data_IF_923289100449
#
_entry.id   IF_923289100449
#
_cell.length_a   1.000
_cell.length_b   1.000
_cell.length_c   1.000
_cell.angle_alpha   90.00
_cell.angle_beta   90.00
_cell.angle_gamma   90.00
#
_symmetry.space_group_name_H-M   'P 1'
#
loop_
_entity.id
_entity.type
_entity.pdbx_description
1 polymer ?
#
# COMPACT_ATOMS: atom_id res chain seq x y z
N UNK A 1 47.26 8.77 21.10
CA UNK A 1 46.91 8.33 20.01
C UNK A 1 45.90 9.51 19.72
N UNK A 2 46.62 10.28 18.72
CA UNK A 2 45.74 11.37 17.75
C UNK A 2 44.91 10.21 16.33
N UNK A 3 43.81 10.19 16.60
CA UNK A 3 42.87 10.27 15.80
C UNK A 3 42.49 11.46 14.98
N UNK A 4 43.08 11.11 13.34
CA UNK A 4 43.12 12.29 13.00
C UNK A 4 41.58 13.03 12.22
N UNK A 5 41.54 14.15 11.99
CA UNK A 5 40.09 14.61 11.73
C UNK A 5 39.35 13.82 10.67
N UNK A 6 40.16 13.52 9.21
CA UNK A 6 39.40 12.80 8.33
C UNK A 6 39.18 11.22 8.55
N UNK A 7 39.21 10.78 9.72
CA UNK A 7 39.41 9.14 9.86
C UNK A 7 37.93 9.48 10.79
N UNK A 8 37.36 10.16 11.39
CA UNK A 8 36.30 10.76 12.17
C UNK A 8 34.99 11.15 11.07
N UNK A 9 35.18 12.08 10.22
CA UNK A 9 34.49 12.48 9.30
C UNK A 9 34.14 10.84 8.45
N UNK A 10 34.90 10.26 7.93
CA UNK A 10 34.78 8.75 6.97
C UNK A 10 34.01 7.79 8.09
N UNK A 11 34.04 7.37 9.22
CA UNK A 11 33.75 6.89 10.25
C UNK A 11 32.06 7.10 10.57
N UNK A 12 31.56 8.33 10.70
CA UNK A 12 30.63 9.44 10.88
C UNK A 12 29.78 9.08 9.60
N UNK A 13 30.40 9.82 8.28
CA UNK A 13 29.41 9.49 7.05
C UNK A 13 29.32 7.49 6.76
N UNK A 14 30.00 6.62 7.22
CA UNK A 14 30.00 5.09 7.40
C UNK A 14 28.38 4.66 8.15
N UNK A 15 28.65 5.39 9.71
CA UNK A 15 27.18 5.20 10.42
C UNK A 15 26.36 6.07 9.62
N UNK A 16 25.84 6.88 9.25
CA UNK A 16 24.76 7.79 8.43
C UNK A 16 24.50 7.23 7.46
N UNK A 17 25.73 6.30 6.73
CA UNK A 17 24.93 5.77 5.23
C UNK A 17 24.44 3.92 5.80
N UNK A 18 24.96 3.83 6.41
CA UNK A 18 24.40 2.41 7.41
C UNK A 18 23.03 2.67 7.84
N UNK A 19 22.97 3.80 8.77
CA UNK A 19 21.45 4.07 9.36
C UNK A 19 20.42 4.81 8.25
N UNK A 20 21.08 5.07 7.38
CA UNK A 20 19.98 5.41 5.98
C UNK A 20 19.24 4.12 5.04
N UNK A 21 20.72 3.00 5.17
CA UNK A 21 20.38 1.43 4.76
C UNK A 21 19.05 0.78 5.55
N UNK A 22 19.18 1.36 6.56
CA UNK A 22 18.53 0.22 7.68
C UNK A 22 16.76 0.83 7.81
N UNK A 23 16.39 2.18 7.00
CA UNK A 23 15.53 2.85 7.17
C UNK A 23 14.66 2.87 6.23
N UNK A 24 14.54 2.16 4.98
CA UNK A 24 13.82 1.77 3.91
C UNK A 24 13.45 0.59 3.18
N UNK A 25 12.20 -0.03 4.21
CA UNK A 25 11.53 -1.31 3.96
C UNK A 25 10.50 -0.75 2.74
N UNK A 26 10.94 -1.78 1.65
CA UNK A 26 9.83 -2.24 0.59
C UNK A 26 8.74 -2.98 0.74
N UNK A 27 7.70 -2.35 0.24
CA UNK A 27 6.44 -3.39 0.82
C UNK A 27 6.18 -3.75 -1.15
N UNK A 28 6.43 -5.16 -0.85
CA UNK A 28 5.93 -5.77 -2.27
C UNK A 28 4.49 -6.46 -1.91
N UNK A 29 3.28 -6.40 -2.98
CA UNK A 29 2.59 -6.98 -3.02
C UNK A 29 1.74 -7.21 -3.98
N UNK A 30 1.28 -8.65 -4.40
CA UNK A 30 0.46 -9.01 -5.27
C UNK A 30 -1.00 -9.16 -5.08
N UNK A 31 -1.35 -8.27 -6.53
CA UNK A 31 -3.02 -8.61 -6.88
C UNK A 31 -3.24 -9.46 -7.60
N UNK A 32 -4.09 -10.43 -7.43
CA UNK A 32 -5.03 -11.71 -7.72
C UNK A 32 -5.88 -11.30 -7.83
N UNK A 33 -6.57 -10.69 -9.31
CA UNK A 33 -8.00 -10.62 -9.57
C UNK A 33 -8.73 -12.19 -10.23
N UNK A 34 -9.16 -12.84 -9.22
CA UNK A 34 -10.33 -14.12 -9.34
C UNK A 34 -11.54 -13.45 -9.87
N UNK A 35 -11.90 -13.28 -11.46
CA UNK A 35 -13.48 -13.03 -11.65
C UNK A 35 -13.64 -14.93 -11.82
N UNK A 36 -14.48 -15.79 -11.51
CA UNK A 36 -15.48 -16.73 -11.78
C UNK A 36 -16.53 -16.01 -12.53
N UNK A 37 -16.36 -16.14 -13.91
CA UNK A 37 -17.09 -16.57 -14.52
C UNK A 37 -16.78 -15.82 -16.16
N UNK A 38 -17.42 -16.37 -17.19
CA UNK A 38 -17.32 -16.01 -18.50
C UNK A 38 -17.94 -14.63 -18.14
N UNK A 39 -17.03 -13.09 -18.49
CA UNK A 39 -18.02 -12.13 -18.52
C UNK A 39 -18.50 -12.19 -20.25
N UNK A 40 -19.64 -11.79 -19.58
CA UNK A 40 -20.73 -11.48 -20.14
C UNK A 40 -20.61 -9.75 -20.08
N UNK A 41 -20.26 -8.86 -21.25
CA UNK A 41 -20.77 -7.45 -21.05
C UNK A 41 -21.86 -7.47 -20.33
N UNK A 42 -21.50 -6.23 -19.47
CA UNK A 42 -22.87 -5.05 -18.99
C UNK A 42 -23.33 -6.28 -17.58
N UNK A 43 -22.49 -7.29 -17.32
CA UNK A 43 -23.34 -8.05 -15.94
C UNK A 43 -21.85 -7.61 -15.07
N UNK A 44 -22.94 -7.64 -13.58
CA UNK A 44 -22.31 -7.65 -12.52
C UNK A 44 -21.62 -8.52 -12.34
N UNK A 45 -20.53 -8.32 -11.78
CA UNK A 45 -19.65 -9.20 -10.97
C UNK A 45 -19.04 -9.09 -9.71
N UNK A 46 -18.11 -9.82 -8.93
CA UNK A 46 -17.46 -9.98 -8.11
C UNK A 46 -16.19 -9.84 -8.37
N UNK A 47 -15.71 -8.52 -7.67
CA UNK A 47 -14.02 -8.31 -7.89
C UNK A 47 -13.27 -8.90 -6.79
N UNK A 48 -12.48 -9.85 -6.71
CA UNK A 48 -11.41 -10.17 -5.35
C UNK A 48 -10.05 -9.60 -5.42
N UNK A 49 -9.74 -9.49 -4.62
CA UNK A 49 -8.15 -8.46 -4.64
C UNK A 49 -7.59 -9.33 -3.13
N UNK A 50 -6.59 -10.27 -3.60
CA UNK A 50 -5.62 -10.10 -2.32
C UNK A 50 -4.49 -8.87 -2.74
N UNK A 51 -4.19 -8.86 -1.42
CA UNK A 51 -2.56 -7.62 -1.51
C UNK A 51 -1.69 -8.54 -0.24
N UNK A 52 -0.88 -8.91 -0.68
CA UNK A 52 0.46 -9.70 0.35
C UNK A 52 1.16 -8.29 0.44
N UNK A 53 1.67 -8.29 2.09
CA UNK A 53 2.85 -7.44 2.28
C UNK A 53 4.49 -8.06 2.72
N UNK A 54 5.48 -7.18 2.52
CA UNK A 54 6.28 -8.41 3.07
C UNK A 54 7.08 -7.92 4.27
N UNK A 55 5.71 -6.32 4.75
CA UNK A 55 6.08 -5.74 5.94
C UNK A 55 5.12 -5.76 6.73
N UNK A 56 4.97 -5.44 7.71
CA UNK A 56 3.63 -5.16 8.43
C UNK A 56 3.27 -3.62 8.17
N UNK A 57 1.67 -3.91 8.36
CA UNK A 57 1.33 -2.27 7.60
C UNK A 57 1.41 -1.79 9.24
N UNK A 58 1.03 -0.44 9.17
CA UNK A 58 1.15 0.95 10.51
C UNK A 58 0.18 0.16 11.42
N UNK A 59 0.30 0.48 12.70
CA UNK A 59 -0.75 0.38 13.31
C UNK A 59 -1.65 1.80 13.01
N UNK A 60 -2.91 1.48 12.71
CA UNK A 60 -3.95 2.66 12.58
C UNK A 60 -3.25 2.78 11.10
N UNK A 61 -3.21 2.38 10.27
CA UNK A 61 -2.62 2.21 8.93
C UNK A 61 -4.24 2.57 8.23
N UNK A 62 -4.53 2.98 7.17
CA UNK A 62 -5.06 3.13 6.13
C UNK A 62 -4.21 2.68 4.63
N UNK A 63 -5.19 1.37 4.30
CA UNK A 63 -5.00 1.89 2.93
C UNK A 63 -6.57 2.29 2.17
N UNK A 64 -5.92 2.88 0.91
CA UNK A 64 -7.38 3.05 -0.12
C UNK A 64 -6.92 2.35 -1.65
N UNK A 65 -7.44 1.76 -2.16
CA UNK A 65 -8.00 1.55 -3.67
C UNK A 65 -8.98 2.35 -4.04
N UNK A 66 -8.46 2.89 -5.28
CA UNK A 66 -9.19 3.61 -6.09
C UNK A 66 -9.15 3.01 -7.40
N UNK A 67 -11.06 2.57 -7.88
CA UNK A 67 -11.07 2.14 -8.89
C UNK A 67 -11.01 3.21 -10.39
N UNK A 68 -10.88 2.33 -11.56
CA UNK A 68 -10.82 3.38 -12.68
C UNK A 68 -12.20 3.86 -12.99
N UNK A 69 -12.30 4.56 -13.93
CA UNK A 69 -13.40 5.30 -14.80
C UNK A 69 -14.39 4.53 -15.20
N UNK A 70 -13.60 3.46 -16.11
CA UNK A 70 -14.96 2.58 -16.58
C UNK A 70 -15.26 1.38 -16.08
N UNK A 71 -15.19 0.91 -14.53
CA UNK A 71 -16.35 0.41 -13.59
C UNK A 71 -17.49 1.23 -13.80
N UNK A 72 -18.59 0.73 -13.23
CA UNK A 72 -19.85 1.63 -13.14
C UNK A 72 -20.23 0.74 -11.28
N UNK A 73 -20.63 1.74 -11.02
CA UNK A 73 -21.12 1.14 -9.52
C UNK A 73 -22.48 2.01 -9.42
N UNK A 74 -22.78 1.16 -8.24
CA UNK A 74 -24.30 1.88 -7.70
C UNK A 74 -24.25 2.20 -5.81
N UNK A 75 -25.57 2.07 -5.32
CA UNK A 75 -25.29 1.92 -3.94
C UNK A 75 -25.31 0.85 -3.11
N UNK A 76 -25.48 -0.18 -4.03
CA UNK A 76 -25.73 -1.35 -3.39
C UNK A 76 -24.69 -2.61 -3.68
N UNK A 77 -23.37 -2.23 -3.53
CA UNK A 77 -22.36 -3.03 -3.35
C UNK A 77 -22.19 -3.45 -2.25
N UNK A 78 -21.46 -4.80 -2.21
CA UNK A 78 -21.20 -5.51 -1.02
C UNK A 78 -20.00 -5.59 -1.07
N UNK A 79 -19.35 -5.16 0.17
CA UNK A 79 -18.07 -5.27 0.40
C UNK A 79 -17.34 -6.04 1.49
N UNK A 80 -16.56 -6.95 1.23
CA UNK A 80 -16.15 -7.78 2.33
C UNK A 80 -14.23 -7.99 2.29
N UNK A 81 -14.03 -8.02 3.41
CA UNK A 81 -12.38 -7.49 3.39
C UNK A 81 -11.81 -8.53 4.83
N UNK A 82 -11.16 -9.49 4.90
CA UNK A 82 -10.67 -10.28 6.03
C UNK A 82 -9.60 -10.37 5.15
N UNK A 83 -8.42 -10.74 6.96
CA UNK A 83 -7.35 -11.30 6.45
C UNK A 83 -6.92 -13.19 5.78
N UNK A 84 -6.01 -13.74 5.96
CA UNK A 84 -5.34 -14.78 5.76
C UNK A 84 -6.19 -16.02 6.67
N UNK A 85 -6.61 -15.35 7.37
CA UNK A 85 -7.35 -16.46 9.31
C UNK A 85 -8.83 -16.31 8.46
N UNK A 86 -9.11 -15.33 7.89
CA UNK A 86 -10.60 -14.83 7.88
C UNK A 86 -11.64 -13.58 8.72
N UNK A 87 -10.73 -13.62 9.48
CA UNK A 87 -10.75 -12.46 10.68
C UNK A 87 -11.70 -11.45 9.47
N UNK A 88 -12.47 -10.86 9.63
CA UNK A 88 -12.89 -10.06 9.60
C UNK A 88 -12.29 -8.16 9.61
N UNK A 89 -12.26 -7.40 8.26
CA UNK A 89 -11.53 -5.97 8.20
C UNK A 89 -12.14 -5.13 8.64
N UNK A 90 -11.88 -3.87 9.22
CA UNK A 90 -13.02 -3.33 9.06
C UNK A 90 -12.64 -1.90 7.59
N UNK A 91 -13.39 -2.18 6.62
CA UNK A 91 -13.33 -1.67 5.87
C UNK A 91 -14.76 -0.91 5.28
N UNK A 92 -14.27 0.08 4.66
CA UNK A 92 -15.87 1.07 3.63
C UNK A 92 -15.41 1.02 2.48
N UNK A 93 -16.67 1.29 1.47
CA UNK A 93 -16.65 1.69 0.20
C UNK A 93 -17.38 3.09 0.11
N UNK A 94 -16.88 3.79 -1.07
CA UNK A 94 -17.92 5.14 -1.30
C UNK A 94 -17.59 4.82 -2.94
N UNK A 95 -18.78 4.73 -3.15
CA UNK A 95 -19.22 4.12 -4.81
C UNK A 95 -19.18 5.58 -5.37
N UNK A 96 -19.31 6.73 -4.86
CA UNK A 96 -18.92 8.20 -5.60
C UNK A 96 -17.73 8.28 -6.06
N UNK A 97 -16.70 7.73 -5.01
CA UNK A 97 -15.30 8.31 -5.15
C UNK A 97 -14.66 6.38 -5.88
N UNK A 98 -15.54 6.07 -5.95
CA UNK A 98 -14.84 4.96 -6.00
C UNK A 98 -13.71 4.17 -5.00
N UNK A 99 -13.88 4.22 -4.07
CA UNK A 99 -13.02 4.13 -3.06
C UNK A 99 -13.13 3.07 -2.38
N UNK A 100 -12.36 2.15 -1.98
CA UNK A 100 -12.42 1.14 -0.71
C UNK A 100 -11.33 1.64 0.27
N UNK A 101 -11.80 2.04 1.76
CA UNK A 101 -11.44 2.04 2.67
C UNK A 101 -11.08 1.22 3.87
N UNK A 102 -9.69 0.74 3.98
CA UNK A 102 -9.44 -0.18 5.64
C UNK A 102 -9.00 0.52 6.51
N UNK A 103 -9.48 0.68 7.58
CA UNK A 103 -9.07 1.39 8.42
C UNK A 103 -8.92 0.46 9.77
N UNK A 104 -8.85 -0.11 10.03
CA UNK A 104 -8.26 -1.50 11.28
C UNK A 104 -8.09 -2.93 10.84
N UNK A 105 -7.44 -3.23 11.99
CA UNK A 105 -6.79 -4.86 11.73
C UNK A 105 -5.87 -4.90 10.79
N UNK A 106 -5.37 -4.14 10.04
CA UNK A 106 -3.90 -4.41 9.58
C UNK A 106 -2.68 -4.65 10.20
N UNK A 107 -2.33 -4.07 11.14
CA UNK A 107 -1.58 -4.74 11.88
C UNK A 107 -1.23 -5.99 11.87
N UNK A 108 0.28 -5.85 11.44
CA UNK A 108 0.96 -7.49 11.23
C UNK A 108 0.24 -8.55 10.09
N UNK A 109 -0.15 -7.80 9.64
CA UNK A 109 -0.92 -8.71 8.55
C UNK A 109 0.13 -8.85 7.11
N UNK A 110 0.14 -10.28 6.96
CA UNK A 110 1.16 -10.21 5.51
C UNK A 110 0.42 -10.45 4.79
N UNK A 111 -0.75 -11.02 4.88
CA UNK A 111 -1.21 -10.52 3.27
C UNK A 111 -3.02 -10.28 3.87
N UNK A 112 -4.09 -10.05 3.22
CA UNK A 112 -5.44 -10.00 2.89
C UNK A 112 -6.13 -9.84 1.59
N UNK A 113 -7.31 -9.94 1.95
CA UNK A 113 -8.47 -10.02 0.76
C UNK A 113 -9.80 -9.11 1.05
N UNK A 114 -9.79 -8.54 -0.16
CA UNK A 114 -11.06 -8.05 -0.10
C UNK A 114 -12.00 -8.20 -0.87
N UNK A 115 -13.19 -8.48 -1.44
CA UNK A 115 -14.06 -8.10 -2.29
C UNK A 115 -15.37 -7.35 -2.64
N UNK A 116 -15.66 -6.87 -3.60
CA UNK A 116 -16.80 -5.95 -3.75
C UNK A 116 -17.66 -6.53 -4.78
N UNK A 117 -18.87 -7.04 -4.16
CA UNK A 117 -19.85 -7.36 -5.59
C UNK A 117 -20.84 -6.67 -5.62
N UNK A 118 -20.96 -6.58 -7.19
CA UNK A 118 -21.97 -5.51 -7.75
C UNK A 118 -21.62 -4.52 -8.53
N UNK A 119 -20.19 -4.60 -8.76
CA UNK A 119 -20.13 -3.87 -10.21
C UNK A 119 -19.81 -4.04 -11.49
N UNK A 120 -20.28 -3.27 -11.98
CA UNK A 120 -20.97 -3.67 -13.59
C UNK A 120 -19.55 -3.48 -14.63
N UNK A 121 -19.66 -4.32 -15.22
CA UNK A 121 -18.42 -4.60 -16.36
C UNK A 121 -18.66 -3.31 -17.57
N UNK A 122 -17.14 -2.64 -18.16
CA UNK A 122 -17.80 -1.65 -18.95
C UNK A 122 -18.55 -2.29 -20.03
N UNK A 123 -19.13 -1.76 -21.06
CA UNK A 123 -20.10 -2.37 -22.07
C UNK A 123 -18.99 -2.88 -23.30
N UNK A 124 -17.79 -2.63 -23.14
CA UNK A 124 -17.08 -2.92 -24.39
C UNK A 124 -15.93 -3.42 -24.11
N UNK A 125 -15.22 -4.35 -24.72
CA UNK A 125 -14.44 -4.76 -24.71
C UNK A 125 -12.94 -4.18 -24.87
N UNK A 126 -12.34 -3.21 -24.27
CA UNK A 126 -11.57 -2.15 -23.92
C UNK A 126 -10.83 -2.46 -22.64
N UNK A 127 -9.25 -2.04 -23.24
CA UNK A 127 -8.42 -2.02 -22.15
C UNK A 127 -8.89 -0.79 -21.18
N UNK A 128 -9.11 -1.39 -19.87
CA UNK A 128 -9.33 0.11 -18.64
C UNK A 128 -8.13 0.69 -18.22
N UNK A 129 -8.91 1.84 -17.24
CA UNK A 129 -7.81 2.46 -16.51
C UNK A 129 -6.90 1.63 -15.57
N UNK A 130 -6.60 2.51 -14.41
CA UNK A 130 -5.32 1.83 -13.68
C UNK A 130 -6.24 1.70 -12.23
N UNK A 131 -6.08 0.56 -11.99
CA UNK A 131 -6.02 1.11 -9.99
C UNK A 131 -5.56 1.47 -9.19
N UNK A 132 -5.43 2.33 -8.25
CA UNK A 132 -4.38 3.12 -7.56
C UNK A 132 -4.77 2.14 -6.50
N UNK A 133 -3.58 2.50 -5.38
CA UNK A 133 -3.55 1.99 -3.96
C UNK A 133 -2.42 3.37 -3.24
N UNK A 134 -3.07 4.02 -2.39
CA UNK A 134 -2.57 4.60 -1.36
C UNK A 134 -2.22 4.26 -0.02
N UNK A 135 -1.48 4.41 0.62
CA UNK A 135 -1.17 4.25 2.12
C UNK A 135 -1.42 5.58 2.61
N UNK A 136 -1.63 5.30 4.09
CA UNK A 136 -1.49 6.76 4.97
C UNK A 136 -1.73 6.09 6.28
N UNK A 137 -0.62 6.75 6.74
CA UNK A 137 -0.35 6.78 8.47
C UNK A 137 -0.93 7.92 9.25
N UNK A 138 -1.48 7.47 10.60
CA UNK A 138 -1.91 8.24 11.51
C UNK A 138 -0.91 9.01 12.25
N UNK A 139 -0.48 10.10 12.19
CA UNK A 139 0.70 11.31 12.56
C UNK A 139 -0.19 12.10 13.17
N UNK A 140 0.11 12.45 14.84
CA UNK A 140 -0.38 13.10 15.77
C UNK A 140 -1.98 13.58 15.37
N UNK A 141 -2.74 12.44 15.35
CA UNK A 141 -4.42 12.34 14.94
C UNK A 141 -4.67 13.22 13.43
N UNK A 142 -3.82 13.19 12.43
CA UNK A 142 -4.07 13.15 11.24
C UNK A 142 -3.36 12.24 10.32
N UNK A 143 -4.61 11.66 9.38
CA UNK A 143 -3.69 11.04 7.95
C UNK A 143 -2.78 11.15 7.27
N UNK A 144 -1.41 11.30 7.04
CA UNK A 144 -0.71 11.67 6.48
C UNK A 144 -0.34 10.57 5.23
N UNK A 145 -0.26 10.62 4.22
CA UNK A 145 -0.02 10.17 3.06
C UNK A 145 1.81 9.80 3.09
N UNK A 146 1.81 8.33 2.94
CA UNK A 146 2.85 7.54 3.13
C UNK A 146 3.35 7.46 1.91
N UNK A 147 2.79 6.32 0.81
CA UNK A 147 2.85 6.55 -1.12
C UNK A 147 1.57 5.97 -1.18
N UNK A 148 1.80 6.02 -2.88
CA UNK A 148 1.00 6.06 -4.09
C UNK A 148 1.92 4.52 -4.64
N UNK A 149 0.93 3.05 -5.47
CA UNK A 149 1.75 2.26 -6.15
C UNK A 149 2.67 2.88 -7.65
N UNK A 150 3.65 2.72 -7.51
CA UNK A 150 4.14 3.41 -8.36
C UNK A 150 3.89 2.49 -10.25
N UNK A 151 3.00 1.56 -9.65
CA UNK A 151 3.14 0.59 -11.28
C UNK A 151 0.97 0.70 -11.55
N UNK A 152 0.77 0.97 -12.37
CA UNK A 152 -0.51 1.13 -13.00
C UNK A 152 -0.80 -0.34 -13.75
N UNK A 153 -2.21 -0.64 -12.69
CA UNK A 153 -2.56 -1.95 -13.21
C UNK A 153 -3.95 -1.93 -14.27
N UNK A 154 -3.30 -2.11 -15.79
CA UNK A 154 -4.15 -2.28 -16.17
C UNK A 154 -5.29 -3.50 -16.37
N UNK A 155 -6.29 -3.54 -16.48
CA UNK A 155 -7.22 -4.96 -16.23
C UNK A 155 -7.93 -4.64 -17.58
N UNK A 156 -7.62 -5.78 -18.86
CA UNK A 156 -8.35 -5.89 -20.30
C UNK A 156 -9.42 -7.06 -19.92
N UNK A 157 -10.64 -6.46 -19.76
CA UNK A 157 -11.45 -7.57 -19.58
C UNK A 157 -11.16 -8.28 -20.97
N UNK A 158 -11.29 -9.34 -20.86
CA UNK A 158 -11.39 -10.23 -22.01
C UNK A 158 -12.47 -11.11 -21.82
N UNK A 159 -13.43 -11.25 -22.78
CA UNK A 159 -14.66 -12.27 -23.35
C UNK A 159 -14.32 -13.33 -22.30
N UNK A 160 -14.77 -14.28 -21.54
CA UNK A 160 -14.52 -15.52 -20.57
C UNK A 160 -13.60 -15.39 -19.26
N UNK A 161 -12.86 -14.59 -19.28
CA UNK A 161 -11.67 -14.54 -18.35
C UNK A 161 -11.31 -13.13 -18.12
N UNK A 162 -11.04 -12.42 -16.80
CA UNK A 162 -9.85 -11.89 -16.33
C UNK A 162 -8.86 -12.64 -15.56
N UNK A 163 -7.94 -12.90 -16.23
CA UNK A 163 -6.37 -13.48 -16.51
C UNK A 163 -5.66 -12.98 -16.40
N UNK A 164 -4.53 -12.55 -15.44
CA UNK A 164 -3.56 -11.93 -15.53
C UNK A 164 -3.72 -10.59 -14.39
N UNK A 165 -3.03 -9.81 -13.65
CA UNK A 165 -1.71 -9.80 -13.80
C UNK A 165 -1.12 -9.55 -12.07
N UNK A 166 0.06 -10.33 -11.85
CA UNK A 166 0.81 -10.53 -10.57
C UNK A 166 1.23 -9.09 -10.66
N UNK A 167 0.39 -8.14 -9.71
CA UNK A 167 1.28 -6.28 -9.51
C UNK A 167 2.48 -6.97 -8.30
N UNK A 168 3.64 -5.50 -8.52
CA UNK A 168 4.51 -5.48 -7.27
C UNK A 168 4.58 -4.33 -6.89
N UNK A 169 3.87 -3.52 -6.12
CA UNK A 169 4.04 -2.40 -5.76
C UNK A 169 5.49 -2.10 -5.18
N UNK A 170 5.52 -1.46 -4.92
CA UNK A 170 7.11 -0.33 -4.05
C UNK A 170 6.65 -0.03 -2.49
N UNK A 171 6.10 -0.31 -1.35
CA UNK A 171 6.30 0.47 -0.32
C UNK A 171 7.00 0.47 0.57
N UNK A 172 7.55 2.24 0.30
CA UNK A 172 8.54 2.93 1.21
C UNK A 172 7.90 3.25 2.23
N UNK A 173 8.35 2.14 3.36
CA UNK A 173 8.20 2.34 4.85
C UNK A 173 9.30 3.30 5.70
N UNK A 174 8.84 4.56 5.66
CA UNK A 174 10.04 5.46 6.31
C UNK A 174 9.55 5.36 7.59
N UNK A 175 10.47 4.61 8.74
CA UNK A 175 10.55 4.00 10.08
C UNK A 175 10.99 5.39 10.79
N UNK A 176 9.54 6.73 11.39
CA UNK A 176 9.59 7.41 12.00
C UNK A 176 10.74 7.93 13.13
N UNK A 177 10.57 6.19 13.60
CA UNK A 177 10.97 5.93 15.06
C UNK A 177 13.02 5.79 14.71
N UNK A 178 13.19 6.01 13.74
CA UNK A 178 15.01 6.20 13.39
C UNK A 178 15.21 7.81 13.17
N UNK A 179 14.06 8.47 12.75
CA UNK A 179 14.59 10.03 12.92
C UNK A 179 14.52 10.65 14.14
N UNK A 180 14.01 10.08 14.91
CA UNK A 180 13.85 10.34 16.43
C UNK A 180 15.60 10.43 17.26
N UNK A 181 15.68 9.37 16.53
CA UNK A 181 17.57 8.76 17.39
C UNK A 181 18.25 9.53 16.00
N UNK A 182 18.19 9.77 15.07
CA UNK A 182 19.17 10.79 14.39
C UNK A 182 18.87 11.97 14.67
N UNK A 183 18.13 12.67 15.12
CA UNK A 183 18.22 13.88 15.65
C UNK A 183 18.65 13.99 16.91
N UNK A 184 18.81 12.96 18.19
CA UNK A 184 19.57 13.05 19.23
C UNK A 184 20.95 12.81 19.22
N UNK A 185 21.38 11.89 18.25
CA UNK A 185 22.58 11.64 17.42
C UNK A 185 23.19 13.55 16.92
N UNK A 186 22.80 13.72 16.43
CA UNK A 186 23.47 15.18 15.90
C UNK A 186 23.28 15.87 16.88
N UNK A 187 22.60 16.12 17.82
CA UNK A 187 22.77 16.87 19.08
C UNK A 187 23.88 16.77 19.79
N UNK A 188 23.91 15.39 20.02
CA UNK A 188 25.34 14.67 20.50
C UNK A 188 26.43 15.17 19.65
N UNK A 189 26.71 15.52 18.34
CA UNK A 189 28.09 16.03 17.77
C UNK A 189 27.79 17.58 17.99
N UNK A 190 26.94 18.34 17.96
CA UNK A 190 27.31 19.68 18.39
C UNK A 190 28.39 19.78 19.43
N UNK A 191 27.60 18.99 20.55
CA UNK A 191 28.46 19.06 22.28
C UNK A 191 29.79 19.15 21.93
N UNK A 192 30.08 18.06 20.88
CA UNK A 192 31.58 17.42 20.89
C UNK A 192 32.48 18.23 20.19
N UNK A 193 31.96 19.45 19.47
CA UNK A 193 32.47 20.46 18.71
C UNK A 193 32.94 21.64 19.69
N UNK A 194 32.49 21.82 20.33
CA UNK A 194 32.81 22.85 21.17
C UNK A 194 33.73 22.26 22.81
N UNK A 195 33.83 21.43 22.43
CA UNK A 195 34.72 20.86 23.87
C UNK A 195 36.30 20.51 23.08
#
# INVERSE_FOLDING_TARGET
>A
MKINRWHQIAFLSLIFFLLIKESFQIITGTIEINSAQNVILQTSATYTFRLSSQQQFYQNGRLLIIFPQDFTFTSTQALTCADDSGTNLNCAFNYQARLVTITSGLKNLASFTFSISGITNPGVAVETGYFTFRSYQLDSGSYKFVENSDTTLTVTPQPGSLTGSKLYFHLIMIDQYNLLQLMQLQDLRLHFQLA
#
